data_IF_195250438485
#
_entry.id   IF_195250438485
#
_cell.length_a   1.000
_cell.length_b   1.000
_cell.length_c   1.000
_cell.angle_alpha   90.00
_cell.angle_beta   90.00
_cell.angle_gamma   90.00
#
_symmetry.space_group_name_H-M   'P 1'
#
loop_
_entity.id
_entity.type
_entity.pdbx_description
1 polymer ?
#
# COMPACT_ATOMS: atom_id res chain seq x y z
N UNK A 1 -9.67 40.36 -38.54
CA UNK A 1 -8.99 38.29 -38.16
C UNK A 1 -9.42 37.30 -39.08
N UNK A 2 -8.60 36.99 -39.29
CA UNK A 2 -9.47 35.94 -40.58
C UNK A 2 -9.00 34.85 -39.83
N UNK A 3 -9.53 33.74 -39.84
CA UNK A 3 -9.61 32.58 -38.79
C UNK A 3 -9.16 31.72 -40.21
N UNK A 4 -7.90 30.50 -40.22
CA UNK A 4 -7.24 29.03 -41.05
C UNK A 4 -8.80 27.97 -40.39
N UNK A 5 -8.48 27.72 -42.41
CA UNK A 5 -9.12 26.57 -42.11
C UNK A 5 -7.98 25.25 -42.19
N UNK A 6 -8.21 24.29 -40.76
CA UNK A 6 -7.36 23.28 -40.46
C UNK A 6 -7.63 22.05 -41.09
N UNK A 7 -7.06 21.69 -41.86
CA UNK A 7 -7.51 20.30 -42.67
C UNK A 7 -7.24 19.34 -41.63
N UNK A 8 -8.36 18.70 -41.22
CA UNK A 8 -8.66 17.29 -39.92
C UNK A 8 -7.79 16.04 -40.52
N UNK A 9 -7.70 16.31 -41.98
CA UNK A 9 -6.78 14.86 -41.80
C UNK A 9 -5.30 15.07 -41.54
N UNK A 10 -4.56 16.12 -41.36
CA UNK A 10 -3.52 16.47 -41.78
C UNK A 10 -3.19 16.39 -39.91
N UNK A 11 -4.25 16.91 -39.75
CA UNK A 11 -4.33 16.79 -37.85
C UNK A 11 -4.34 15.27 -36.96
N UNK A 12 -5.09 14.21 -38.27
CA UNK A 12 -4.83 12.95 -37.63
C UNK A 12 -3.94 12.57 -37.78
N UNK A 13 -3.18 12.74 -38.85
CA UNK A 13 -1.92 11.60 -39.54
C UNK A 13 -0.98 12.39 -38.56
N UNK A 14 -0.64 13.70 -37.99
CA UNK A 14 0.34 14.00 -37.05
C UNK A 14 -0.22 13.51 -35.51
N UNK A 15 -1.11 13.61 -34.94
CA UNK A 15 -1.99 12.40 -33.30
C UNK A 15 -0.70 11.29 -33.57
N UNK A 16 -1.55 10.27 -34.98
CA UNK A 16 -1.11 9.24 -35.02
C UNK A 16 0.45 9.15 -34.95
N UNK A 17 1.35 9.51 -35.42
CA UNK A 17 2.52 9.84 -35.54
C UNK A 17 2.99 10.26 -33.86
N UNK A 18 2.24 11.30 -33.31
CA UNK A 18 2.83 11.66 -32.04
C UNK A 18 2.68 10.09 -30.98
N UNK A 19 1.70 9.59 -31.43
CA UNK A 19 1.13 8.61 -30.57
C UNK A 19 2.25 7.81 -30.70
N UNK A 20 3.15 7.31 -31.28
CA UNK A 20 3.83 6.44 -31.98
C UNK A 20 4.74 6.75 -31.44
N UNK A 21 5.42 8.09 -31.37
CA UNK A 21 6.54 8.41 -31.00
C UNK A 21 6.81 8.02 -29.45
N UNK A 22 5.24 8.43 -28.51
CA UNK A 22 5.18 8.47 -27.30
C UNK A 22 5.37 6.72 -27.06
N UNK A 23 4.86 6.00 -27.65
CA UNK A 23 5.38 4.36 -27.36
C UNK A 23 6.28 3.60 -27.15
N UNK A 24 7.20 4.61 -27.91
CA UNK A 24 8.79 4.24 -27.28
C UNK A 24 9.43 4.77 -26.31
N UNK A 25 8.93 5.66 -25.66
CA UNK A 25 9.40 6.42 -24.07
C UNK A 25 8.64 6.05 -22.71
N UNK A 26 7.14 5.76 -23.40
CA UNK A 26 6.09 4.93 -22.15
C UNK A 26 6.86 3.95 -21.39
N UNK A 27 7.53 3.00 -22.51
CA UNK A 27 7.77 1.44 -21.64
C UNK A 27 8.85 1.74 -20.37
N UNK A 28 9.53 2.57 -20.31
CA UNK A 28 10.34 3.03 -18.60
C UNK A 28 9.85 3.41 -17.83
N UNK A 29 8.10 4.18 -18.27
CA UNK A 29 7.49 5.13 -17.17
C UNK A 29 6.64 3.86 -16.60
N UNK A 30 5.78 2.64 -17.60
CA UNK A 30 4.64 2.08 -17.36
C UNK A 30 5.09 0.72 -16.23
N UNK A 31 6.48 0.39 -16.20
CA UNK A 31 7.44 -0.45 -15.43
C UNK A 31 7.63 0.19 -13.83
N UNK A 32 8.08 1.55 -14.15
CA UNK A 32 8.22 2.32 -13.16
C UNK A 32 6.66 2.57 -12.23
N UNK A 33 5.55 3.03 -12.56
CA UNK A 33 4.29 3.31 -12.10
C UNK A 33 4.13 1.55 -11.61
N UNK A 34 4.25 0.06 -12.47
CA UNK A 34 3.90 -0.75 -11.92
C UNK A 34 4.78 -0.91 -10.60
N UNK A 35 6.10 -1.15 -10.50
CA UNK A 35 6.88 -1.05 -9.54
C UNK A 35 6.80 -0.28 -8.24
N UNK A 36 6.12 1.28 -8.33
CA UNK A 36 5.87 1.99 -7.74
C UNK A 36 4.13 1.54 -7.27
N UNK A 37 3.54 0.94 -7.58
CA UNK A 37 2.24 -0.03 -7.42
C UNK A 37 2.11 -0.85 -6.47
N UNK A 38 3.56 -1.64 -7.02
CA UNK A 38 3.72 -2.45 -5.72
C UNK A 38 4.16 -2.08 -4.28
N UNK A 39 4.77 -0.95 -3.88
CA UNK A 39 5.22 -0.73 -2.57
C UNK A 39 4.05 0.61 -2.22
N UNK A 40 2.81 1.01 -2.77
CA UNK A 40 1.82 1.37 -1.80
C UNK A 40 0.35 0.07 -1.66
N UNK A 41 -0.03 0.06 -0.48
CA UNK A 41 -1.24 -0.62 -0.28
C UNK A 41 -2.48 0.37 -0.19
N UNK A 42 -3.79 0.55 -0.60
CA UNK A 42 -5.07 1.38 0.00
C UNK A 42 -5.65 0.26 1.24
N UNK A 43 -5.52 0.50 2.18
CA UNK A 43 -6.79 -0.22 3.10
C UNK A 43 -8.18 0.72 3.43
N UNK A 44 -9.40 -0.08 3.55
CA UNK A 44 -10.40 0.73 3.92
C UNK A 44 -11.04 0.57 4.84
N UNK A 45 -11.21 1.44 6.16
CA UNK A 45 -11.47 1.36 7.36
C UNK A 45 -13.21 1.21 7.71
N UNK A 46 -13.53 0.52 8.93
CA UNK A 46 -14.85 1.25 8.68
C UNK A 46 -15.75 2.23 8.70
N UNK A 47 -14.86 3.41 8.80
CA UNK A 47 -15.39 4.63 8.60
C UNK A 47 -15.50 5.18 6.78
N UNK A 48 -14.82 3.96 6.21
CA UNK A 48 -14.96 4.52 4.52
C UNK A 48 -13.60 5.11 4.35
N UNK A 49 -12.98 5.98 5.24
CA UNK A 49 -11.19 6.48 4.71
C UNK A 49 -10.87 5.31 4.46
N UNK A 50 -10.01 5.68 3.58
CA UNK A 50 -8.82 4.81 2.89
C UNK A 50 -7.53 5.48 3.23
N UNK A 51 -6.58 4.66 3.63
CA UNK A 51 -5.53 4.37 4.16
C UNK A 51 -4.10 3.98 3.42
N UNK A 52 -3.71 5.04 2.88
CA UNK A 52 -2.04 4.51 2.26
C UNK A 52 -1.26 3.96 3.14
N UNK A 53 -0.56 2.59 2.65
CA UNK A 53 0.68 2.36 3.40
C UNK A 53 1.53 2.35 2.23
N UNK A 54 2.67 2.30 3.20
CA UNK A 54 4.14 1.57 2.10
C UNK A 54 4.54 0.16 2.86
N UNK A 55 4.45 -1.03 1.65
CA UNK A 55 4.85 -2.49 1.88
C UNK A 55 6.09 -2.26 1.99
N UNK A 56 6.74 -3.14 3.27
CA UNK A 56 7.89 -3.36 3.43
C UNK A 56 7.74 -5.16 3.77
N UNK A 57 9.31 -5.96 2.63
CA UNK A 57 8.86 -7.13 3.24
C UNK A 57 9.72 -7.11 5.17
N UNK A 58 9.51 -8.28 6.01
CA UNK A 58 10.14 -8.37 7.22
C UNK A 58 11.57 -7.69 7.45
N UNK A 59 12.54 -7.80 6.35
CA UNK A 59 13.71 -7.92 6.11
C UNK A 59 13.91 -6.29 6.11
N UNK A 60 13.26 -5.84 5.13
CA UNK A 60 13.54 -4.49 4.61
C UNK A 60 12.90 -3.59 5.74
N UNK A 61 11.79 -3.64 6.29
CA UNK A 61 11.40 -2.93 7.27
C UNK A 61 12.09 -2.03 8.46
N UNK A 62 12.17 -1.25 7.70
CA UNK A 62 13.05 0.62 8.52
C UNK A 62 12.60 0.47 10.04
N UNK A 63 13.39 0.85 10.64
CA UNK A 63 13.04 1.28 12.31
C UNK A 63 12.21 2.46 11.95
N UNK A 64 10.80 2.71 12.67
CA UNK A 64 10.41 3.81 13.21
C UNK A 64 9.67 4.64 13.94
N UNK A 65 9.90 5.44 14.46
CA UNK A 65 9.55 6.01 16.23
C UNK A 65 7.98 5.98 15.87
N UNK A 66 7.36 6.26 14.86
CA UNK A 66 5.82 5.87 15.20
C UNK A 66 4.73 5.63 13.97
N UNK A 67 3.87 5.46 13.92
CA UNK A 67 2.90 4.81 12.53
C UNK A 67 2.05 3.99 13.16
N UNK A 68 1.15 3.64 11.84
CA UNK A 68 0.46 2.32 12.33
C UNK A 68 0.95 1.18 11.50
N UNK A 69 1.06 -0.23 11.62
CA UNK A 69 1.37 -1.09 11.02
C UNK A 69 0.00 -2.23 10.77
N UNK A 70 0.13 -2.68 9.56
CA UNK A 70 -0.37 -4.23 9.17
C UNK A 70 0.37 -5.13 8.88
N UNK A 71 0.76 -6.29 9.81
CA UNK A 71 1.33 -7.63 9.36
C UNK A 71 0.12 -7.95 8.44
N UNK A 72 0.69 -8.00 6.93
CA UNK A 72 -0.07 -9.41 6.30
C UNK A 72 1.00 -10.49 5.33
N UNK A 73 -0.17 -11.34 5.09
CA UNK A 73 0.48 -12.63 4.16
C UNK A 73 0.07 -12.46 2.78
N UNK A 74 1.05 -12.24 2.04
CA UNK A 74 0.61 -12.43 0.67
C UNK A 74 1.23 -14.09 0.40
N UNK A 75 0.05 -14.34 -0.01
CA UNK A 75 0.45 -15.78 -1.13
C UNK A 75 0.89 -15.94 -2.30
N UNK A 76 1.33 -16.99 -3.16
CA UNK A 76 1.71 -17.16 -4.66
C UNK A 76 0.93 -16.78 -5.71
N UNK A 77 -0.74 -16.01 -5.39
CA UNK A 77 -1.55 -15.72 -6.36
C UNK A 77 -1.46 -14.24 -6.19
N UNK A 78 -0.73 -13.45 -5.04
CA UNK A 78 -0.44 -12.32 -4.60
C UNK A 78 -1.88 -12.04 -3.92
N UNK A 79 -2.68 -13.15 -3.28
CA UNK A 79 -4.04 -12.14 -2.42
C UNK A 79 -3.51 -12.03 -0.95
N UNK A 80 -3.65 -11.03 -0.05
CA UNK A 80 -3.71 -10.37 0.88
C UNK A 80 -4.45 -10.85 2.25
N UNK A 81 -3.77 -11.47 3.04
CA UNK A 81 -4.38 -11.93 4.73
C UNK A 81 -3.84 -10.85 5.52
N UNK A 82 -4.69 -9.81 6.07
CA UNK A 82 -4.23 -9.39 7.33
C UNK A 82 -4.22 -10.22 8.61
N UNK A 83 -3.18 -10.26 9.30
CA UNK A 83 -2.37 -11.30 10.48
C UNK A 83 -2.93 -10.17 11.47
N UNK A 84 -2.23 -8.95 12.01
CA UNK A 84 -2.50 -8.35 12.66
C UNK A 84 -2.54 -6.89 12.18
N UNK A 85 -3.50 -5.96 12.91
CA UNK A 85 -3.40 -4.62 13.09
C UNK A 85 -2.93 -4.07 14.08
N UNK A 86 -2.00 -2.90 14.47
CA UNK A 86 -1.34 -2.32 15.56
C UNK A 86 -0.61 -1.22 15.14
N UNK A 87 -0.53 -0.05 16.17
CA UNK A 87 0.32 1.15 15.93
C UNK A 87 1.45 1.07 16.95
N UNK A 88 2.84 1.75 16.16
CA UNK A 88 4.16 1.61 17.00
C UNK A 88 3.82 2.36 18.41
N UNK A 89 4.15 1.91 19.54
CA UNK A 89 3.73 2.42 20.80
C UNK A 89 5.13 2.74 21.72
N UNK A 90 6.36 2.04 21.17
CA UNK A 90 7.81 2.27 22.00
C UNK A 90 8.54 3.12 21.58
N UNK A 91 9.09 3.99 22.37
CA UNK A 91 9.35 4.92 22.23
C UNK A 91 11.13 4.80 21.45
N UNK A 92 11.88 3.47 21.34
CA UNK A 92 12.87 3.19 20.42
C UNK A 92 12.24 2.66 18.95
N UNK A 93 12.89 3.30 18.12
CA UNK A 93 12.50 2.75 16.45
C UNK A 93 13.00 1.17 17.20
N UNK A 94 14.11 1.16 17.33
CA UNK A 94 14.64 -0.15 17.03
C UNK A 94 14.08 -1.35 17.69
N UNK A 95 13.32 -1.56 18.67
CA UNK A 95 12.38 -1.92 19.52
C UNK A 95 10.79 -2.30 18.90
N UNK A 96 10.39 -0.57 18.16
CA UNK A 96 9.45 -1.38 17.38
C UNK A 96 9.60 -1.89 16.37
N UNK A 97 10.69 -1.91 15.67
CA UNK A 97 11.10 -3.04 14.34
C UNK A 97 11.70 -4.27 15.14
N UNK A 98 11.54 -4.32 16.33
CA UNK A 98 12.09 -6.10 16.63
C UNK A 98 10.38 -6.17 17.02
N UNK A 99 9.65 -5.14 17.96
CA UNK A 99 8.35 -6.07 17.97
C UNK A 99 7.38 -6.52 16.51
N UNK A 100 7.39 -5.78 15.81
CA UNK A 100 6.72 -5.66 14.46
C UNK A 100 7.34 -7.19 14.00
N UNK A 101 9.10 -7.42 13.84
CA UNK A 101 9.11 -8.68 13.29
C UNK A 101 9.27 -9.84 13.89
N UNK A 102 9.02 -9.67 15.22
CA UNK A 102 9.13 -10.82 16.05
C UNK A 102 7.37 -11.37 15.84
N UNK A 103 6.47 -10.31 15.95
CA UNK A 103 4.76 -10.63 16.00
C UNK A 103 4.86 -11.00 14.28
N UNK A 104 5.53 -10.72 13.37
CA UNK A 104 5.12 -10.66 12.18
C UNK A 104 5.66 -12.03 11.78
N UNK A 105 6.83 -12.40 12.30
CA UNK A 105 7.51 -13.97 12.41
C UNK A 105 6.41 -14.69 12.99
N UNK A 106 5.90 -14.64 13.62
CA UNK A 106 5.08 -15.59 14.91
C UNK A 106 3.46 -15.84 14.07
N UNK A 107 3.23 -14.64 13.71
CA UNK A 107 1.58 -14.75 12.76
C UNK A 107 1.90 -15.24 11.21
N UNK A 108 3.09 -15.85 10.96
CA UNK A 108 3.54 -15.77 9.65
C UNK A 108 3.40 -14.77 8.83
N UNK A 109 3.05 -13.37 9.03
CA UNK A 109 2.92 -12.37 7.89
C UNK A 109 4.46 -12.19 6.94
N UNK A 110 4.57 -12.23 5.83
CA UNK A 110 5.59 -11.84 5.13
C UNK A 110 5.95 -10.31 4.35
N UNK A 111 5.15 -9.83 4.46
CA UNK A 111 4.64 -8.53 4.17
C UNK A 111 4.16 -7.50 5.55
N UNK A 112 5.00 -5.81 5.90
CA UNK A 112 4.92 -5.08 6.94
C UNK A 112 3.99 -3.83 6.05
N UNK A 113 2.82 -3.49 6.06
CA UNK A 113 2.36 -2.39 5.72
C UNK A 113 2.10 -1.48 6.92
N UNK A 114 2.95 -0.19 6.28
CA UNK A 114 3.42 0.73 7.24
C UNK A 114 1.92 2.76 6.88
N UNK A 115 1.63 2.90 7.63
CA UNK A 115 0.86 3.70 7.76
C UNK A 115 1.10 5.23 8.87
N UNK A 116 1.97 6.16 7.62
CA UNK A 116 3.15 7.32 8.65
C UNK A 116 1.84 8.21 9.07
N UNK A 117 0.93 8.47 8.58
CA UNK A 117 0.13 10.26 8.53
C UNK A 117 -0.86 10.29 9.90
N UNK A 118 -0.70 9.39 10.61
CA UNK A 118 -1.15 9.75 12.00
C UNK A 118 -0.52 10.55 12.45
N UNK A 119 -1.09 12.25 13.01
CA UNK A 119 -0.49 13.14 13.46
C UNK A 119 -0.15 13.07 15.06
N UNK A 120 -0.87 12.33 15.91
CA UNK A 120 -0.37 11.99 16.95
C UNK A 120 -0.62 10.67 17.37
N UNK A 121 -0.64 10.10 18.70
CA UNK A 121 -0.70 8.64 18.82
C UNK A 121 -2.14 8.60 18.94
N UNK A 122 -2.83 9.59 19.23
CA UNK A 122 -4.31 9.68 19.57
C UNK A 122 -5.46 9.20 18.53
N UNK A 123 -4.78 10.19 17.12
CA UNK A 123 -4.85 9.71 15.76
C UNK A 123 -4.85 8.50 15.36
N UNK A 124 -3.58 7.89 15.74
CA UNK A 124 -2.71 6.28 15.53
C UNK A 124 -3.59 5.51 16.26
N UNK A 125 -4.28 5.39 17.46
CA UNK A 125 -5.25 4.67 17.75
C UNK A 125 -6.60 4.52 17.42
N UNK A 126 -7.29 5.69 16.51
CA UNK A 126 -8.38 6.34 15.86
C UNK A 126 -7.98 5.22 14.41
N UNK A 127 -6.97 5.85 13.69
CA UNK A 127 -7.06 4.62 12.01
C UNK A 127 -6.53 2.71 12.44
N UNK A 128 -5.84 2.91 13.91
CA UNK A 128 -5.85 1.28 14.18
C UNK A 128 -7.37 0.63 14.67
N UNK A 129 -8.03 1.75 15.51
CA UNK A 129 -9.51 1.20 15.73
C UNK A 129 -10.07 0.81 14.66
N UNK A 130 -10.45 2.01 13.63
CA UNK A 130 -10.85 2.01 12.25
C UNK A 130 -10.52 1.31 11.19
N UNK A 131 -9.25 0.63 10.87
CA UNK A 131 -8.69 -0.63 10.27
C UNK A 131 -8.88 -2.25 10.90
N UNK A 132 -9.09 -2.18 11.97
CA UNK A 132 -9.49 -3.36 12.61
C UNK A 132 -10.73 -3.33 12.33
N UNK A 133 -11.86 -2.69 12.36
CA UNK A 133 -13.30 -2.69 12.10
C UNK A 133 -13.55 -3.02 11.12
N UNK A 134 -13.03 -2.36 9.92
CA UNK A 134 -13.00 -2.43 8.40
C UNK A 134 -12.69 -3.87 7.81
N UNK A 135 -11.83 -4.36 8.81
CA UNK A 135 -11.18 -5.74 7.90
C UNK A 135 -11.55 -6.45 9.41
N UNK A 136 -12.26 -6.64 10.26
CA UNK A 136 -12.80 -7.53 11.15
C UNK A 136 -12.71 -8.94 10.50
N UNK A 137 -13.36 -9.34 9.49
CA UNK A 137 -14.13 -10.48 8.81
C UNK A 137 -13.31 -10.98 8.30
N UNK A 138 -12.33 -10.20 7.72
CA UNK A 138 -11.10 -11.02 7.13
C UNK A 138 -10.17 -11.31 7.70
N UNK A 139 -9.33 -10.51 9.14
CA UNK A 139 -9.10 -10.87 10.28
C UNK A 139 -9.58 -11.97 10.76
N UNK A 140 -10.53 -12.47 11.11
CA UNK A 140 -11.47 -13.70 12.04
C UNK A 140 -11.30 -15.14 10.61
N UNK A 141 -11.69 -14.70 9.56
CA UNK A 141 -11.66 -16.10 8.94
C UNK A 141 -10.13 -16.58 8.48
N UNK A 142 -8.98 -15.52 8.76
CA UNK A 142 -7.42 -16.25 8.84
C UNK A 142 -7.30 -17.11 9.88
N UNK A 143 -7.67 -16.48 11.10
CA UNK A 143 -7.75 -16.98 12.36
C UNK A 143 -7.95 -18.47 12.56
N UNK A 144 -9.40 -18.22 12.16
CA UNK A 144 -9.77 -20.25 11.73
C UNK A 144 -9.14 -20.80 11.24
N UNK A 145 -8.70 -20.57 10.18
CA UNK A 145 -7.90 -21.59 9.03
C UNK A 145 -6.58 -22.03 9.69
N UNK A 146 -5.93 -21.33 10.76
CA UNK A 146 -4.79 -21.39 11.52
C UNK A 146 -5.16 -22.96 12.45
N UNK A 147 -6.14 -23.25 12.82
CA UNK A 147 -6.29 -24.03 14.06
C UNK A 147 -6.40 -25.47 13.61
N UNK A 148 -6.21 -26.13 12.32
CA UNK A 148 -5.78 -27.17 11.88
C UNK A 148 -4.52 -27.73 11.74
#
# INVERSE_FOLDING_TARGET
MSARIINLAEARASRAKARMIRIDETSSQTDNDAALMQRFQFWTGASGRRYVHTIYTLLDCPALSAGNYMLVRRDEAGQRAIMEIGYLSATSPSLNLADVRQRGATLGANEVHIHLLAESPREALRIEFDLKCGNFDDMAAHASATQH
#
